data_IF_097623400134
#
_entry.id   IF_097623400134
#
_cell.length_a   1.000
_cell.length_b   1.000
_cell.length_c   1.000
_cell.angle_alpha   90.00
_cell.angle_beta   90.00
_cell.angle_gamma   90.00
#
_symmetry.space_group_name_H-M   'P 1'
#
loop_
_entity.id
_entity.type
_entity.pdbx_description
1 polymer ?
#
# COMPACT_ATOMS: atom_id res chain seq x y z
N UNK A 1 -44.28 -9.59 24.62
CA UNK A 1 -43.27 -9.06 25.69
C UNK A 1 -42.09 -9.64 25.09
N UNK A 2 -41.29 -8.62 25.11
CA UNK A 2 -40.05 -9.19 23.53
C UNK A 2 -38.47 -8.96 24.92
N UNK A 3 -38.14 -10.15 24.42
CA UNK A 3 -37.16 -11.03 25.15
C UNK A 3 -36.39 -10.07 25.07
N UNK A 4 -35.72 -9.34 26.05
CA UNK A 4 -34.50 -7.83 26.44
C UNK A 4 -33.60 -9.01 26.59
N UNK A 5 -32.19 -8.68 25.63
CA UNK A 5 -30.81 -9.56 25.31
C UNK A 5 -30.01 -9.19 26.84
N UNK A 6 -29.57 -10.40 27.58
CA UNK A 6 -29.05 -10.22 28.31
C UNK A 6 -27.64 -9.58 28.46
N UNK A 7 -27.51 -9.06 29.71
CA UNK A 7 -26.44 -8.05 29.86
C UNK A 7 -24.80 -9.01 29.64
N UNK A 8 -25.22 -10.63 30.10
CA UNK A 8 -23.92 -11.43 29.83
C UNK A 8 -23.50 -11.85 28.27
N UNK A 9 -24.80 -11.92 27.44
CA UNK A 9 -24.14 -12.41 25.97
C UNK A 9 -23.93 -10.64 25.09
N UNK A 10 -23.99 -9.64 25.62
CA UNK A 10 -23.42 -8.71 25.43
C UNK A 10 -21.99 -8.15 26.00
N UNK A 11 -21.81 -8.92 26.97
CA UNK A 11 -20.19 -8.80 27.38
C UNK A 11 -19.50 -9.66 26.80
N UNK A 12 -19.74 -11.09 26.22
CA UNK A 12 -18.90 -12.22 25.92
C UNK A 12 -18.96 -11.50 24.37
N UNK A 13 -19.81 -10.97 23.54
CA UNK A 13 -19.54 -10.37 22.26
C UNK A 13 -18.86 -9.51 22.01
N UNK A 14 -18.54 -8.66 23.62
CA UNK A 14 -17.13 -7.42 23.47
C UNK A 14 -16.28 -8.31 23.55
N UNK A 15 -16.52 -9.10 24.39
CA UNK A 15 -15.19 -9.55 24.89
C UNK A 15 -14.27 -10.42 23.64
N UNK A 16 -15.04 -11.53 22.35
CA UNK A 16 -14.66 -11.60 21.11
C UNK A 16 -14.44 -10.67 20.51
N UNK A 17 -15.06 -9.76 19.90
CA UNK A 17 -14.45 -9.05 19.06
C UNK A 17 -13.31 -8.31 19.80
N UNK A 18 -12.77 -8.42 20.95
CA UNK A 18 -11.75 -7.45 21.46
C UNK A 18 -10.72 -8.39 21.60
N UNK A 19 -10.52 -9.45 21.43
CA UNK A 19 -9.83 -10.66 21.09
C UNK A 19 -9.53 -10.59 20.03
N UNK A 20 -10.53 -10.64 19.15
CA UNK A 20 -10.24 -10.18 17.21
C UNK A 20 -9.63 -8.89 17.13
N UNK A 21 -9.98 -8.27 17.62
CA UNK A 21 -9.24 -6.39 17.08
C UNK A 21 -7.81 -6.63 17.89
N UNK A 22 -7.65 -6.90 18.71
CA UNK A 22 -6.38 -6.91 19.19
C UNK A 22 -5.06 -7.78 18.23
N UNK A 23 -5.44 -8.47 17.71
CA UNK A 23 -4.63 -9.37 16.13
C UNK A 23 -4.82 -8.85 14.90
N UNK A 24 -6.41 -8.62 14.70
CA UNK A 24 -6.55 -7.80 13.52
C UNK A 24 -6.11 -6.54 12.93
N UNK A 25 -5.56 -5.57 13.92
CA UNK A 25 -5.27 -4.34 13.63
C UNK A 25 -3.62 -4.54 13.27
N UNK A 26 -2.72 -5.16 14.29
CA UNK A 26 -1.46 -5.07 13.91
C UNK A 26 -1.41 -5.84 12.63
N UNK A 27 -1.69 -6.67 12.22
CA UNK A 27 -1.72 -7.56 11.18
C UNK A 27 -2.60 -6.77 10.10
N UNK A 28 -3.26 -6.04 9.84
CA UNK A 28 -4.26 -5.07 8.84
C UNK A 28 -2.91 -3.80 8.40
N UNK A 29 -2.25 -3.73 9.84
CA UNK A 29 -1.64 -2.33 9.43
C UNK A 29 -0.12 -2.96 8.51
N UNK A 30 0.57 -4.24 9.65
CA UNK A 30 1.51 -4.52 8.57
C UNK A 30 1.28 -5.07 6.90
N UNK A 31 -0.51 -5.41 6.55
CA UNK A 31 -0.45 -5.95 5.41
C UNK A 31 -0.35 -4.79 4.61
N UNK A 32 -1.11 -3.54 5.19
CA UNK A 32 -1.32 -2.32 4.62
C UNK A 32 0.23 -1.62 4.40
N UNK A 33 0.99 -1.73 5.18
CA UNK A 33 2.70 -1.15 5.33
C UNK A 33 3.20 -2.75 3.94
N UNK A 34 3.24 -3.79 4.09
CA UNK A 34 4.06 -4.43 3.32
C UNK A 34 3.02 -3.93 1.66
N UNK A 35 1.58 -3.62 0.99
CA UNK A 35 1.38 -3.67 0.26
C UNK A 35 2.30 -2.01 -0.41
N UNK A 36 2.03 -1.28 0.22
CA UNK A 36 2.84 -0.01 0.12
C UNK A 36 4.40 -0.21 -0.19
N UNK A 37 5.04 -0.90 0.31
CA UNK A 37 6.62 -1.43 0.21
C UNK A 37 6.44 -1.98 -1.22
N UNK A 38 5.71 -2.92 -2.18
CA UNK A 38 5.61 -3.60 -2.55
C UNK A 38 5.37 -2.50 -3.89
N UNK A 39 4.52 -1.94 -3.97
CA UNK A 39 4.23 -0.80 -4.63
C UNK A 39 5.36 0.11 -5.31
N UNK A 40 6.21 0.43 -3.87
CA UNK A 40 7.66 1.56 -3.78
C UNK A 40 8.43 0.30 -4.70
N UNK A 41 8.51 -0.74 -4.73
CA UNK A 41 9.93 -1.40 -5.07
C UNK A 41 9.32 -1.49 -6.97
N UNK A 42 7.90 -1.50 -7.27
CA UNK A 42 7.69 -1.84 -8.73
C UNK A 42 7.57 -0.50 -9.16
N UNK A 43 7.64 1.02 -8.46
CA UNK A 43 8.22 2.18 -9.11
C UNK A 43 9.69 2.07 -9.43
N UNK A 44 10.36 1.85 -8.40
CA UNK A 44 11.74 2.08 -8.46
C UNK A 44 12.02 1.23 -10.03
N UNK A 45 11.78 -0.05 -9.94
CA UNK A 45 12.26 -0.73 -10.97
C UNK A 45 11.63 -0.31 -12.26
N UNK A 46 10.31 0.36 -12.41
CA UNK A 46 10.11 0.98 -13.28
C UNK A 46 10.84 1.64 -13.86
N UNK A 47 11.33 2.52 -13.19
CA UNK A 47 12.28 4.10 -13.24
C UNK A 47 13.72 3.37 -13.47
N UNK A 48 14.17 2.66 -13.09
CA UNK A 48 15.44 2.00 -13.25
C UNK A 48 15.62 1.44 -14.76
N UNK A 49 14.47 0.53 -14.58
CA UNK A 49 14.24 0.19 -16.55
C UNK A 49 13.83 1.40 -17.79
N UNK A 50 13.71 2.84 -16.86
CA UNK A 50 13.21 3.80 -17.63
C UNK A 50 14.65 4.25 -18.13
N UNK A 51 15.51 4.70 -16.86
CA UNK A 51 16.94 5.29 -16.99
C UNK A 51 17.65 4.42 -18.60
N UNK A 52 17.65 2.99 -18.01
CA UNK A 52 18.30 1.83 -19.03
C UNK A 52 17.71 1.90 -20.31
N UNK A 53 16.70 2.01 -20.61
CA UNK A 53 16.16 2.61 -22.07
C UNK A 53 16.49 4.11 -22.68
N UNK A 54 16.70 4.59 -21.66
CA UNK A 54 17.58 6.25 -21.86
C UNK A 54 18.63 6.02 -22.60
N UNK A 55 19.28 5.65 -21.57
CA UNK A 55 20.98 5.24 -21.87
C UNK A 55 21.40 4.45 -23.20
N UNK A 56 20.09 3.29 -23.80
CA UNK A 56 20.52 2.44 -24.95
C UNK A 56 20.09 3.46 -26.05
N UNK A 57 19.06 4.75 -25.92
CA UNK A 57 18.68 5.81 -26.75
C UNK A 57 19.77 6.51 -26.94
N UNK A 58 20.42 7.00 -26.08
CA UNK A 58 21.43 8.38 -26.28
C UNK A 58 22.29 8.51 -25.87
N UNK A 59 23.09 7.20 -25.34
CA UNK A 59 24.32 6.83 -24.88
C UNK A 59 24.79 7.42 -23.50
N UNK A 60 23.94 8.18 -22.96
CA UNK A 60 24.08 9.06 -21.54
C UNK A 60 23.78 8.87 -20.53
N UNK A 61 23.51 8.73 -19.40
CA UNK A 61 22.85 8.40 -18.43
C UNK A 61 21.95 9.75 -18.05
N UNK A 62 20.79 9.62 -17.75
CA UNK A 62 19.60 11.11 -17.18
C UNK A 62 19.67 11.25 -15.80
N UNK A 63 19.92 12.25 -15.33
CA UNK A 63 19.67 12.62 -14.22
C UNK A 63 18.03 12.54 -13.64
N UNK A 64 17.53 13.46 -14.43
CA UNK A 64 16.29 14.27 -14.70
C UNK A 64 15.02 13.05 -14.91
N UNK A 65 14.15 13.22 -14.37
CA UNK A 65 13.33 12.41 -14.52
C UNK A 65 11.80 12.93 -15.75
N UNK A 66 12.14 14.10 -16.13
CA UNK A 66 11.03 14.50 -16.95
C UNK A 66 11.51 14.03 -18.63
N UNK A 67 13.06 13.53 -18.64
CA UNK A 67 13.76 12.80 -19.76
C UNK A 67 13.20 11.73 -19.92
N UNK A 68 12.22 11.01 -18.93
CA UNK A 68 12.47 9.67 -19.17
C UNK A 68 10.46 9.04 -19.15
N UNK A 69 10.19 8.47 -20.37
CA UNK A 69 9.31 7.97 -20.60
C UNK A 69 8.29 6.91 -19.88
N UNK A 70 7.98 7.76 -18.78
CA UNK A 70 7.34 6.61 -17.64
C UNK A 70 6.13 7.46 -16.83
N UNK A 71 5.16 6.75 -16.87
CA UNK A 71 4.15 7.37 -16.10
C UNK A 71 4.28 6.61 -14.76
N UNK A 72 4.24 7.34 -14.11
CA UNK A 72 4.27 6.67 -12.40
C UNK A 72 2.79 6.69 -11.69
N UNK A 73 2.39 5.72 -11.52
CA UNK A 73 0.89 5.21 -10.92
C UNK A 73 0.78 6.15 -9.81
N UNK A 74 -0.24 7.18 -9.48
CA UNK A 74 -0.70 7.60 -8.63
C UNK A 74 -0.09 8.73 -7.87
N UNK A 75 0.96 9.93 -9.35
CA UNK A 75 1.53 10.99 -9.68
C UNK A 75 0.40 11.48 -10.55
N UNK A 76 -0.47 12.53 -10.38
CA UNK A 76 -1.06 13.37 -11.46
C UNK A 76 0.23 14.04 -11.90
N UNK A 77 0.16 13.61 -13.54
CA UNK A 77 1.07 14.30 -14.20
C UNK A 77 0.76 15.70 -14.02
N UNK A 78 1.25 16.57 -13.38
CA UNK A 78 1.57 18.11 -13.55
C UNK A 78 2.03 18.21 -14.89
N UNK A 79 1.27 18.91 -15.62
CA UNK A 79 1.22 18.75 -17.31
C UNK A 79 2.24 19.93 -17.51
#
# INVERSE_FOLDING_TARGET
MNKAFTLIELLVVVLIIGILAAIALPQYNKTVEKSRASEAFLIVKAISGAVDRYLLATGVPTNDFDSLDIEIPGTKARG
#
